data_IF_161063710926
#
_entry.id   IF_161063710926
#
_cell.length_a   1.000
_cell.length_b   1.000
_cell.length_c   1.000
_cell.angle_alpha   90.00
_cell.angle_beta   90.00
_cell.angle_gamma   90.00
#
_symmetry.space_group_name_H-M   'P 1'
#
loop_
_entity.id
_entity.type
_entity.pdbx_description
1 polymer ?
#
# COMPACT_ATOMS: atom_id res chain seq x y z
N UNK A 1 -28.27 6.69 3.30
CA UNK A 1 -26.86 6.11 2.87
C UNK A 1 -27.59 5.10 1.73
N UNK A 2 -28.04 5.40 0.29
CA UNK A 2 -28.22 4.63 -0.93
C UNK A 2 -27.52 3.52 -0.92
N UNK A 3 -27.44 2.67 -0.77
CA UNK A 3 -26.79 1.27 -1.24
C UNK A 3 -26.23 1.24 -2.41
N UNK A 4 -25.06 1.94 -2.53
CA UNK A 4 -24.41 2.65 -3.82
C UNK A 4 -24.17 1.64 -5.03
N UNK A 5 -24.26 0.18 -4.20
CA UNK A 5 -23.65 -1.17 -5.55
C UNK A 5 -24.73 -1.86 -6.12
N UNK A 6 -24.77 -1.70 -7.26
CA UNK A 6 -26.22 -2.40 -7.85
C UNK A 6 -26.02 -3.75 -7.97
N UNK A 7 -27.03 -4.10 -7.17
CA UNK A 7 -27.01 -5.71 -7.10
C UNK A 7 -26.39 -6.11 -8.32
N UNK A 8 -27.02 -5.68 -9.55
CA UNK A 8 -26.13 -6.57 -10.81
C UNK A 8 -24.69 -6.77 -10.65
N UNK A 9 -23.72 -5.42 -10.60
CA UNK A 9 -22.43 -5.35 -10.42
C UNK A 9 -22.22 -6.43 -9.26
N UNK A 10 -22.43 -6.96 -8.35
CA UNK A 10 -22.22 -7.57 -7.42
C UNK A 10 -22.08 -9.05 -7.61
N UNK A 11 -23.48 -9.27 -8.33
CA UNK A 11 -23.73 -10.65 -9.41
C UNK A 11 -22.97 -10.80 -10.01
N UNK A 12 -22.50 -9.87 -11.36
CA UNK A 12 -21.58 -9.75 -12.28
C UNK A 12 -20.21 -10.57 -11.40
N UNK A 13 -19.84 -9.59 -10.02
CA UNK A 13 -18.39 -9.99 -9.37
C UNK A 13 -18.76 -11.64 -9.05
N UNK A 14 -19.53 -12.09 -8.36
CA UNK A 14 -20.08 -13.44 -8.02
C UNK A 14 -20.09 -14.29 -9.14
N UNK A 15 -20.81 -14.17 -9.78
CA UNK A 15 -20.75 -15.24 -11.09
C UNK A 15 -18.98 -15.46 -11.64
N UNK A 16 -18.19 -14.29 -11.66
CA UNK A 16 -17.40 -14.47 -12.38
C UNK A 16 -15.71 -15.32 -11.52
N UNK A 17 -16.46 -15.07 -10.28
CA UNK A 17 -15.55 -15.96 -9.38
C UNK A 17 -16.08 -17.22 -9.04
N UNK A 18 -17.03 -17.53 -8.97
CA UNK A 18 -17.70 -19.16 -9.09
C UNK A 18 -16.99 -19.62 -10.70
N UNK A 19 -17.07 -19.16 -11.67
CA UNK A 19 -16.46 -19.80 -13.18
C UNK A 19 -15.04 -20.20 -12.99
N UNK A 20 -14.14 -19.25 -12.32
CA UNK A 20 -12.59 -19.15 -12.12
C UNK A 20 -12.32 -19.87 -10.94
N UNK A 21 -13.57 -20.49 -10.40
CA UNK A 21 -13.33 -21.79 -9.24
C UNK A 21 -14.55 -22.49 -9.21
N UNK A 22 -14.56 -22.78 -10.73
CA UNK A 22 -15.99 -23.90 -10.97
C UNK A 22 -14.89 -25.21 -10.24
N UNK A 23 -13.76 -25.45 -10.93
CA UNK A 23 -12.82 -27.06 -10.34
C UNK A 23 -11.79 -26.98 -10.06
N UNK A 24 -11.28 -27.60 -9.33
CA UNK A 24 -9.54 -27.40 -8.69
C UNK A 24 -8.96 -27.55 -9.74
N UNK A 25 -8.74 -27.50 -11.17
CA UNK A 25 -7.72 -27.19 -11.99
C UNK A 25 -8.57 -25.83 -12.26
N UNK A 26 -9.01 -25.30 -12.42
CA UNK A 26 -9.85 -24.09 -12.63
C UNK A 26 -9.14 -23.14 -11.33
N UNK A 27 -9.67 -23.44 -10.01
CA UNK A 27 -9.36 -22.78 -8.58
C UNK A 27 -7.84 -22.67 -8.70
N UNK A 28 -6.39 -23.85 -8.97
CA UNK A 28 -5.12 -23.94 -9.16
C UNK A 28 -4.72 -23.02 -10.46
N UNK A 29 -5.11 -22.91 -11.43
CA UNK A 29 -4.64 -21.87 -12.76
C UNK A 29 -5.22 -20.84 -12.30
N UNK A 30 -6.59 -20.09 -11.65
CA UNK A 30 -6.78 -18.77 -11.04
C UNK A 30 -5.59 -18.53 -9.99
N UNK A 31 -5.46 -19.11 -8.84
CA UNK A 31 -4.27 -19.17 -7.73
C UNK A 31 -2.98 -18.50 -8.62
N UNK A 32 -2.24 -19.41 -9.51
CA UNK A 32 -1.21 -19.11 -10.28
C UNK A 32 -1.27 -17.73 -11.06
N UNK A 33 -2.31 -17.20 -11.80
CA UNK A 33 -2.66 -15.93 -12.56
C UNK A 33 -2.31 -15.05 -11.85
N UNK A 34 -3.31 -15.27 -10.51
CA UNK A 34 -2.82 -14.04 -9.19
C UNK A 34 -1.58 -13.61 -8.71
N UNK A 35 -0.99 -15.19 -8.64
CA UNK A 35 0.60 -14.96 -8.22
C UNK A 35 1.81 -14.64 -9.16
N UNK A 36 1.37 -14.63 -10.02
CA UNK A 36 2.20 -14.65 -11.17
C UNK A 36 2.13 -12.89 -11.67
N UNK A 37 0.82 -11.96 -10.84
CA UNK A 37 0.55 -10.77 -11.18
C UNK A 37 1.07 -10.39 -9.87
N UNK A 38 0.99 -10.51 -8.64
CA UNK A 38 1.23 -10.18 -7.34
C UNK A 38 2.91 -10.22 -7.65
N UNK A 39 3.52 -11.16 -7.95
CA UNK A 39 4.94 -11.18 -7.93
C UNK A 39 5.49 -10.19 -9.20
N UNK A 40 4.96 -10.00 -10.26
CA UNK A 40 5.21 -9.08 -11.55
C UNK A 40 5.48 -7.57 -10.64
N UNK A 41 4.28 -6.94 -9.78
CA UNK A 41 3.70 -6.30 -9.32
C UNK A 41 4.87 -5.51 -7.97
N UNK A 42 5.13 -6.77 -7.06
CA UNK A 42 6.30 -6.75 -6.37
C UNK A 42 7.58 -6.40 -6.78
N UNK A 43 7.68 -7.00 -8.10
CA UNK A 43 9.34 -6.68 -8.42
C UNK A 43 9.40 -5.53 -9.22
N UNK A 44 8.11 -4.69 -9.88
CA UNK A 44 8.00 -3.36 -10.41
C UNK A 44 8.19 -2.45 -9.37
N UNK A 45 7.63 -2.60 -7.68
CA UNK A 45 7.91 -1.71 -6.95
C UNK A 45 8.69 -2.03 -5.96
N UNK A 46 10.03 -3.07 -5.90
CA UNK A 46 11.22 -3.16 -5.37
C UNK A 46 12.17 -2.39 -6.40
N UNK A 47 11.68 -2.93 -7.21
CA UNK A 47 13.11 -2.32 -8.84
C UNK A 47 13.72 -2.86 -9.21
N UNK A 48 13.25 -4.78 -9.06
CA UNK A 48 14.12 -5.73 -9.16
C UNK A 48 14.16 -5.84 -10.93
N UNK A 49 15.45 -5.13 -11.39
CA UNK A 49 15.40 -5.32 -12.76
C UNK A 49 16.36 -6.90 -13.06
N UNK A 50 16.43 -7.63 -14.00
CA UNK A 50 16.43 -8.80 -14.45
C UNK A 50 17.43 -9.75 -13.51
N UNK A 51 18.63 -9.22 -12.96
CA UNK A 51 19.61 -9.85 -12.51
C UNK A 51 20.03 -8.74 -11.41
N UNK A 52 19.65 -8.17 -10.68
CA UNK A 52 19.98 -7.12 -9.94
C UNK A 52 19.37 -6.97 -8.41
N UNK A 53 20.15 -6.58 -7.23
CA UNK A 53 19.35 -7.01 -6.11
C UNK A 53 18.19 -5.72 -6.25
N UNK A 54 17.35 -5.53 -5.16
CA UNK A 54 15.84 -4.71 -5.10
C UNK A 54 16.49 -3.32 -4.95
N UNK A 55 16.08 -2.11 -5.31
CA UNK A 55 16.27 -0.94 -5.18
C UNK A 55 15.51 -0.49 -4.04
N UNK A 56 14.50 -0.55 -3.93
CA UNK A 56 14.03 -0.75 -2.90
C UNK A 56 14.33 -2.08 -1.55
N UNK A 57 14.91 -1.12 -0.31
CA UNK A 57 14.98 -2.31 0.82
C UNK A 57 14.81 -2.05 2.30
N UNK A 58 14.18 -2.54 2.95
CA UNK A 58 14.22 -2.05 4.20
C UNK A 58 13.18 -1.50 4.46
N UNK A 59 13.11 -0.49 5.37
CA UNK A 59 12.06 0.29 5.68
C UNK A 59 11.30 1.99 4.59
N UNK A 60 9.82 1.25 4.29
CA UNK A 60 9.45 2.01 3.67
C UNK A 60 8.09 2.22 4.28
N UNK A 61 7.45 3.36 3.49
CA UNK A 61 6.08 3.98 3.28
C UNK A 61 5.86 3.23 2.04
N UNK A 62 4.51 2.91 1.89
CA UNK A 62 3.69 2.85 0.61
C UNK A 62 2.16 3.16 0.36
N UNK A 63 1.81 3.68 -0.21
CA UNK A 63 0.39 4.52 -0.42
C UNK A 63 0.01 3.38 -1.52
N UNK A 64 -1.58 3.37 -1.83
CA UNK A 64 -2.82 2.43 -2.46
C UNK A 64 -3.85 3.13 -2.85
N UNK A 65 -3.78 3.20 -4.83
CA UNK A 65 -4.79 4.27 -5.28
C UNK A 65 -5.46 3.08 -5.84
N UNK A 66 -7.18 3.23 -5.70
CA UNK A 66 -8.22 3.49 -6.94
C UNK A 66 -8.36 4.22 -7.37
N UNK A 67 -8.87 4.38 -8.74
CA UNK A 67 -9.27 5.38 -9.51
C UNK A 67 -9.55 6.55 -9.30
N UNK A 68 -10.52 6.92 -8.15
CA UNK A 68 -11.45 7.83 -7.46
C UNK A 68 -10.09 8.26 -6.44
N UNK A 69 -9.01 7.52 -6.08
CA UNK A 69 -8.29 8.40 -4.95
C UNK A 69 -7.48 7.34 -4.12
N UNK A 70 -7.09 8.09 -3.21
CA UNK A 70 -5.97 7.40 -2.18
C UNK A 70 -7.08 6.35 -1.38
N UNK A 71 -6.94 4.76 -1.21
CA UNK A 71 -7.13 3.90 -0.35
C UNK A 71 -7.07 3.29 0.91
N UNK A 72 -5.44 3.35 0.76
CA UNK A 72 -4.58 3.04 1.51
C UNK A 72 -3.17 3.39 1.91
N UNK A 73 -2.97 3.49 3.19
CA UNK A 73 -1.53 4.10 3.43
C UNK A 73 -1.00 3.28 4.78
N UNK A 74 0.47 2.66 4.39
CA UNK A 74 0.61 1.42 5.38
C UNK A 74 2.78 1.46 5.46
N UNK A 75 3.29 1.50 5.99
CA UNK A 75 4.60 1.23 6.20
C UNK A 75 4.80 -0.96 6.40
N UNK A 76 6.41 -0.81 6.10
CA UNK A 76 6.76 -2.21 6.64
C UNK A 76 8.80 -1.50 6.53
N UNK A 77 8.98 -2.28 7.63
CA UNK A 77 10.72 -2.98 7.41
C UNK A 77 11.67 -3.65 6.96
N UNK A 78 10.91 -4.59 5.92
CA UNK A 78 11.30 -5.51 5.10
C UNK A 78 10.52 -5.67 3.77
N UNK A 79 11.08 -4.08 2.86
CA UNK A 79 10.46 -3.72 1.96
C UNK A 79 10.65 -4.46 0.30
N UNK A 80 11.50 -5.45 0.82
CA UNK A 80 11.94 -6.59 -0.34
C UNK A 80 11.04 -7.66 -0.10
N UNK A 81 10.16 -8.23 0.65
CA UNK A 81 9.72 -8.87 1.37
C UNK A 81 8.38 -8.46 0.97
N UNK A 82 7.53 -7.49 1.68
CA UNK A 82 6.03 -7.34 1.85
C UNK A 82 5.85 -6.73 0.83
N UNK A 83 6.43 -5.23 0.04
CA UNK A 83 5.79 -5.18 -1.70
C UNK A 83 5.32 -6.54 -2.49
N UNK A 84 6.83 -7.48 -2.44
CA UNK A 84 5.78 -8.69 -3.56
C UNK A 84 5.16 -9.60 -2.43
N UNK A 85 4.44 -9.34 -0.97
CA UNK A 85 3.31 -9.88 -0.72
C UNK A 85 2.42 -9.37 -0.54
N UNK A 86 2.29 -7.93 -1.17
CA UNK A 86 1.13 -7.14 -0.65
C UNK A 86 -0.45 -7.53 -1.68
N UNK A 87 -0.18 -7.83 -3.19
CA UNK A 87 -0.89 -8.42 -3.49
C UNK A 87 -1.14 -9.87 -3.26
N UNK A 88 -0.51 -10.46 -3.12
CA UNK A 88 -1.01 -11.91 -2.61
C UNK A 88 -2.04 -11.79 -1.42
N UNK A 89 -2.17 -11.27 -0.48
CA UNK A 89 -3.30 -10.80 0.22
C UNK A 89 -3.21 -12.14 1.24
N UNK A 90 -2.20 -12.62 1.47
CA UNK A 90 -2.14 -13.43 2.56
C UNK A 90 -1.73 -13.24 4.03
N UNK A 91 -1.24 -12.21 3.81
CA UNK A 91 -0.87 -11.35 5.10
C UNK A 91 -0.96 -9.57 5.25
N UNK A 92 -2.38 -9.05 4.22
CA UNK A 92 -3.02 -7.88 4.30
C UNK A 92 -4.35 -7.94 3.59
N UNK A 93 -5.43 -7.64 4.84
CA UNK A 93 -6.55 -7.44 4.52
C UNK A 93 -7.44 -6.81 3.42
N UNK A 94 -6.38 -5.26 3.25
CA UNK A 94 -6.48 -4.67 1.58
C UNK A 94 -6.71 -5.50 0.36
N UNK A 95 -5.83 -6.57 0.23
CA UNK A 95 -6.14 -7.05 -1.04
C UNK A 95 -7.08 -8.16 -1.09
N UNK A 96 -7.69 -8.19 -0.20
CA UNK A 96 -8.28 -9.46 0.11
C UNK A 96 -9.94 -8.60 -0.34
N UNK A 97 -10.68 -7.35 0.33
CA UNK A 97 -11.09 -6.84 -0.06
C UNK A 97 -10.66 -5.91 -1.48
N UNK A 98 -10.07 -5.14 -1.49
CA UNK A 98 -9.79 -4.45 -3.05
C UNK A 98 -8.87 -5.05 -3.79
N UNK A 99 -8.51 -5.89 -4.38
CA UNK A 99 -8.14 -6.81 -5.19
C UNK A 99 -7.06 -5.93 -6.13
N UNK A 100 -5.38 -6.43 -5.82
CA UNK A 100 -4.54 -5.82 -6.64
C UNK A 100 -4.33 -5.71 -8.40
N UNK A 101 -5.55 -6.30 -8.92
CA UNK A 101 -6.11 -6.27 -10.12
C UNK A 101 -6.96 -4.69 -10.73
N UNK A 102 -7.41 -4.21 -9.27
CA UNK A 102 -7.83 -2.89 -9.31
C UNK A 102 -7.41 -1.73 -9.40
N UNK A 103 -6.01 -1.72 -8.88
CA UNK A 103 -5.28 -0.84 -7.77
C UNK A 103 -5.08 0.15 -9.50
N UNK A 104 -5.20 1.19 -9.50
CA UNK A 104 -4.64 2.35 -10.06
C UNK A 104 -3.05 3.02 -9.66
N UNK A 105 -3.15 3.13 -8.90
CA UNK A 105 -1.74 3.37 -8.55
C UNK A 105 -1.24 3.02 -7.13
N UNK A 106 0.22 2.63 -7.17
CA UNK A 106 1.02 2.22 -5.62
C UNK A 106 2.42 2.85 -5.69
N UNK A 107 1.99 3.72 -4.79
CA UNK A 107 3.71 4.61 -4.63
C UNK A 107 4.39 3.66 -3.50
N UNK A 108 5.65 3.84 -3.40
CA UNK A 108 7.01 3.98 -2.52
C UNK A 108 7.43 4.97 -1.92
N UNK A 109 7.98 4.98 -0.93
CA UNK A 109 8.95 6.20 -0.25
C UNK A 109 9.43 5.19 0.47
N UNK A 110 11.41 5.38 0.45
CA UNK A 110 12.63 4.73 1.29
C UNK A 110 13.01 6.32 2.04
N UNK A 111 11.63 6.28 3.21
CA UNK A 111 12.49 7.51 3.88
C UNK A 111 13.58 7.06 4.36
N UNK A 112 14.69 6.22 4.79
CA UNK A 112 15.39 6.15 5.31
C UNK A 112 16.93 6.73 4.45
N UNK A 113 16.31 7.22 3.48
CA UNK A 113 17.76 7.94 2.31
C UNK A 113 17.52 9.40 1.96
N UNK A 114 16.41 10.06 2.84
CA UNK A 114 16.13 11.36 2.39
C UNK A 114 17.55 11.43 3.59
N UNK A 115 17.70 12.85 3.54
CA UNK A 115 19.10 13.61 4.53
C UNK A 115 18.30 13.72 5.80
N UNK A 116 16.92 13.68 5.79
CA UNK A 116 16.79 14.27 6.82
C UNK A 116 16.26 13.31 8.23
N UNK A 117 16.31 11.76 7.82
CA UNK A 117 16.38 10.03 8.31
C UNK A 117 17.91 10.21 9.53
N UNK A 118 19.08 11.11 8.66
CA UNK A 118 20.14 11.29 9.27
C UNK A 118 20.71 11.89 10.72
N UNK A 119 20.00 12.32 11.02
CA UNK A 119 19.20 13.00 12.81
C UNK A 119 18.81 12.17 13.63
N UNK A 120 18.10 11.05 13.02
CA UNK A 120 17.32 10.21 13.54
C UNK A 120 17.38 9.07 14.07
N UNK A 121 19.10 8.99 13.44
CA UNK A 121 19.74 7.62 13.10
C UNK A 121 20.62 7.39 14.67
N UNK A 122 20.21 5.52 15.15
CA UNK A 122 20.71 5.93 16.17
C UNK A 122 19.59 6.83 17.58
N UNK A 123 19.25 7.51 17.75
CA UNK A 123 18.48 8.22 18.62
C UNK A 123 16.69 7.61 18.40
N UNK A 124 16.40 7.11 17.54
CA UNK A 124 15.08 6.53 17.63
C UNK A 124 15.26 4.95 16.67
N UNK A 125 14.58 3.94 17.10
CA UNK A 125 14.18 2.61 16.16
C UNK A 125 13.74 2.56 15.10
N UNK A 126 14.22 2.65 13.92
CA UNK A 126 13.36 3.22 12.37
C UNK A 126 12.42 2.31 12.16
N UNK A 127 11.42 1.49 13.00
CA UNK A 127 10.24 0.79 13.34
C UNK A 127 9.31 1.99 14.09
N UNK A 128 9.97 2.53 15.02
CA UNK A 128 9.24 3.64 15.73
C UNK A 128 9.05 4.83 14.88
N UNK A 129 10.58 5.41 14.19
CA UNK A 129 10.48 5.96 12.89
C UNK A 129 9.20 5.80 11.88
N UNK A 130 9.45 4.62 11.12
CA UNK A 130 8.13 4.13 10.47
C UNK A 130 6.60 4.14 10.91
N UNK A 131 6.61 3.85 12.04
CA UNK A 131 5.33 3.88 12.78
C UNK A 131 4.79 5.46 12.78
N UNK A 132 5.20 6.29 12.90
CA UNK A 132 5.15 8.16 12.90
C UNK A 132 5.20 8.33 11.84
N UNK A 133 6.12 8.31 10.87
CA UNK A 133 5.68 8.43 9.15
C UNK A 133 4.12 7.80 9.19
N UNK A 134 4.13 7.36 9.30
CA UNK A 134 2.96 6.27 8.52
C UNK A 134 1.75 7.09 9.57
N UNK A 135 1.41 7.00 11.10
CA UNK A 135 0.23 8.02 11.38
C UNK A 135 0.37 9.39 10.99
N UNK A 136 1.22 10.02 10.93
CA UNK A 136 1.13 11.47 10.04
C UNK A 136 0.98 11.62 8.50
N UNK A 137 1.51 10.89 7.85
CA UNK A 137 0.43 10.56 6.18
C UNK A 137 -1.05 10.23 6.57
N UNK A 138 -1.46 9.43 7.26
CA UNK A 138 -2.67 9.20 7.36
C UNK A 138 -3.44 10.18 8.39
N UNK A 139 -3.01 10.61 9.41
CA UNK A 139 -3.73 11.73 9.74
C UNK A 139 -4.02 13.48 8.31
N UNK A 140 -2.66 13.40 8.29
CA UNK A 140 -3.04 14.45 6.68
C UNK A 140 -3.84 14.19 5.76
N UNK A 141 -3.66 12.59 4.87
CA UNK A 141 -4.42 12.72 3.55
C UNK A 141 -5.81 11.59 4.51
N UNK A 142 -5.68 11.24 5.45
CA UNK A 142 -7.20 10.65 6.13
C UNK A 142 -7.70 9.34 4.45
N UNK A 143 -6.94 8.49 4.19
CA UNK A 143 -7.17 7.63 3.07
C UNK A 143 -8.17 6.60 4.07
N UNK A 144 -9.24 6.08 2.81
CA UNK A 144 -10.65 5.11 3.03
C UNK A 144 -10.24 4.46 4.00
N UNK A 145 -9.10 3.61 3.70
CA UNK A 145 -8.85 2.48 4.40
C UNK A 145 -8.56 2.00 5.66
N UNK A 146 -7.79 3.39 6.24
CA UNK A 146 -6.79 3.58 7.51
C UNK A 146 -7.92 4.40 8.01
N UNK A 147 -8.70 5.76 7.73
CA UNK A 147 -9.82 6.75 8.07
C UNK A 147 -11.22 5.93 8.88
N UNK A 148 -11.64 5.11 8.81
CA UNK A 148 -12.26 4.19 9.38
C UNK A 148 -11.73 2.76 10.02
N UNK A 149 -13.05 2.74 11.51
CA UNK A 149 -12.55 1.07 11.87
C UNK A 149 -13.61 0.55 12.36
N UNK A 150 -13.38 -0.92 12.04
CA UNK A 150 -14.52 -1.60 12.06
C UNK A 150 -15.08 -1.78 13.49
N UNK A 151 -16.42 -1.52 13.54
CA UNK A 151 -17.55 -2.02 14.90
C UNK A 151 -18.19 -3.13 14.89
N UNK A 152 -18.04 -3.56 15.89
CA UNK A 152 -18.30 -4.98 16.53
C UNK A 152 -19.89 -5.61 16.12
N UNK A 153 -20.44 -4.66 15.38
CA UNK A 153 -21.80 -4.83 14.78
C UNK A 153 -21.72 -4.39 13.36
N UNK A 154 -20.85 -4.48 12.54
CA UNK A 154 -20.25 -5.11 11.39
C UNK A 154 -20.56 -3.37 10.58
N UNK A 155 -20.23 -2.64 11.56
CA UNK A 155 -20.65 -0.84 11.04
C UNK A 155 -18.96 -0.36 10.71
N UNK A 156 -18.66 0.67 10.06
CA UNK A 156 -17.50 1.47 9.96
C UNK A 156 -17.49 2.65 10.88
N UNK A 157 -16.97 3.13 11.64
CA UNK A 157 -16.66 4.46 12.32
C UNK A 157 -15.25 5.25 11.95
N UNK A 158 -15.64 6.60 12.14
CA UNK A 158 -14.19 7.59 11.70
C UNK A 158 -12.97 7.27 12.56
N UNK A 159 -11.85 7.33 12.14
CA UNK A 159 -11.04 7.35 13.12
C UNK A 159 -10.79 8.98 13.71
N UNK A 160 -10.72 8.97 15.12
CA UNK A 160 -9.96 10.22 15.53
C UNK A 160 -8.59 10.13 15.76
N UNK A 161 -8.02 10.96 14.99
CA UNK A 161 -6.72 11.16 15.04
C UNK A 161 -6.08 11.97 15.85
N UNK A 162 -6.59 12.68 16.15
CA UNK A 162 -6.61 13.65 18.00
C UNK A 162 -6.10 12.97 18.94
N UNK A 163 -7.14 11.90 18.87
CA UNK A 163 -7.01 11.00 20.70
C UNK A 163 -6.20 9.62 20.28
N UNK A 164 -5.38 9.20 19.40
CA UNK A 164 -4.62 8.40 19.32
C UNK A 164 -3.54 8.02 20.16
N UNK A 165 -3.59 7.19 20.55
CA UNK A 165 -2.49 6.25 21.69
C UNK A 165 -1.44 5.82 21.39
N UNK A 166 -1.60 5.67 19.72
CA UNK A 166 -0.73 4.64 19.53
C UNK A 166 0.90 5.23 19.51
N UNK A 167 2.12 3.98 19.20
CA UNK A 167 3.50 4.38 19.26
C UNK A 167 3.51 5.58 18.59
N UNK A 168 3.42 5.36 17.05
CA UNK A 168 3.53 6.49 15.64
C UNK A 168 2.94 7.51 16.58
N UNK A 169 1.77 7.97 16.98
CA UNK A 169 0.98 9.18 17.64
C UNK A 169 2.40 9.75 18.67
N UNK A 170 2.96 9.16 19.10
CA UNK A 170 3.63 9.62 20.53
C UNK A 170 4.62 10.08 19.76
N UNK A 171 5.32 9.50 18.90
CA UNK A 171 6.40 9.38 18.41
C UNK A 171 6.86 10.88 17.00
N UNK A 172 5.60 10.66 16.56
CA UNK A 172 4.95 11.60 15.92
C UNK A 172 5.49 13.29 15.42
N UNK A 173 6.15 14.08 17.20
CA UNK A 173 6.62 15.48 17.03
C UNK A 173 7.79 15.39 16.79
N UNK A 174 8.40 14.14 17.08
CA UNK A 174 10.30 13.94 17.18
C UNK A 174 10.53 13.92 15.87
N UNK A 175 9.63 13.30 14.47
CA UNK A 175 10.07 13.33 13.16
C UNK A 175 9.44 14.27 12.19
N UNK A 176 8.85 15.62 12.73
CA UNK A 176 8.24 16.57 11.74
C UNK A 176 9.15 16.99 10.59
N UNK A 177 10.33 17.09 10.75
CA UNK A 177 11.30 17.27 9.65
C UNK A 177 11.42 16.51 8.78
N UNK A 178 11.42 14.95 8.61
CA UNK A 178 11.48 14.32 8.34
C UNK A 178 9.85 13.70 7.64
N UNK A 179 9.14 14.11 8.06
CA UNK A 179 7.91 14.27 7.55
C UNK A 179 7.55 14.75 6.43
N UNK A 180 8.05 16.28 6.94
CA UNK A 180 8.27 17.24 5.66
C UNK A 180 8.92 17.22 4.56
N UNK A 181 9.89 16.82 4.58
CA UNK A 181 10.88 15.54 3.41
C UNK A 181 9.75 14.76 2.90
N UNK A 182 9.62 13.63 3.49
CA UNK A 182 8.67 12.92 2.90
C UNK A 182 6.92 13.41 2.18
N UNK A 183 6.46 14.76 2.55
CA UNK A 183 5.48 14.95 2.19
C UNK A 183 6.02 15.70 0.71
N UNK A 184 6.81 16.07 0.56
CA UNK A 184 7.50 16.42 -0.98
C UNK A 184 7.76 15.18 -1.69
N UNK A 185 8.75 14.56 -1.40
CA UNK A 185 8.82 13.27 -2.15
C UNK A 185 7.36 12.44 -2.31
N UNK A 186 6.39 12.50 -1.63
CA UNK A 186 4.88 12.00 -1.97
C UNK A 186 4.43 12.50 -2.75
N UNK A 187 4.60 13.73 -2.31
CA UNK A 187 3.91 14.93 -3.39
C UNK A 187 4.21 14.35 -4.76
N UNK A 188 5.57 14.77 -5.43
CA UNK A 188 6.21 14.55 -6.82
C UNK A 188 5.82 12.64 -7.08
N UNK A 189 6.18 11.80 -6.23
CA UNK A 189 5.43 10.39 -6.39
C UNK A 189 4.40 9.88 -6.89
N UNK A 190 3.26 11.19 -6.13
CA UNK A 190 1.97 10.50 -6.45
C UNK A 190 1.25 11.34 -7.62
N UNK A 191 2.08 12.35 -8.50
CA UNK A 191 1.70 13.16 -9.84
C UNK A 191 2.41 12.21 -10.54
N UNK A 192 3.17 11.13 -10.32
CA UNK A 192 3.70 10.52 -11.56
C UNK A 192 2.99 9.84 -12.48
N UNK A 193 3.12 10.04 -13.83
CA UNK A 193 2.28 9.38 -14.93
C UNK A 193 2.83 7.73 -15.13
N UNK A 194 3.60 7.33 -15.12
CA UNK A 194 4.94 6.57 -15.82
C UNK A 194 5.58 5.73 -14.35
N UNK A 195 5.41 4.66 -14.83
CA UNK A 195 6.12 3.52 -13.74
C UNK A 195 7.42 3.61 -13.52
N UNK A 196 7.60 4.55 -11.99
CA UNK A 196 9.41 5.10 -11.85
C UNK A 196 9.75 4.26 -10.86
N UNK A 197 11.44 4.31 -10.82
CA UNK A 197 11.99 4.11 -9.57
C UNK A 197 13.16 4.83 -9.87
N UNK A 198 13.14 5.38 -8.62
CA UNK A 198 14.66 6.30 -8.08
C UNK A 198 15.23 6.00 -7.00
N UNK A 199 16.14 6.47 -6.20
CA UNK A 199 16.77 6.25 -5.29
C UNK A 199 15.88 6.18 -4.01
N UNK A 200 14.48 7.14 -3.73
CA UNK A 200 14.03 7.68 -3.10
C UNK A 200 12.35 6.91 -3.26
N UNK A 201 12.14 6.83 -4.49
CA UNK A 201 10.78 6.32 -4.24
C UNK A 201 10.32 5.34 -5.80
N UNK A 202 9.26 4.69 -5.64
CA UNK A 202 9.12 3.71 -6.36
C UNK A 202 7.34 4.09 -7.33
N UNK A 203 6.98 4.18 -8.26
CA UNK A 203 5.55 4.03 -8.48
C UNK A 203 5.35 3.22 -9.59
N UNK A 204 4.15 2.12 -9.12
CA UNK A 204 4.02 1.22 -10.13
C UNK A 204 2.51 1.21 -10.88
N UNK A 205 1.91 1.10 -11.63
CA UNK A 205 0.51 1.17 -12.54
C UNK A 205 0.33 -0.41 -12.22
N UNK A 206 -0.48 -1.02 -11.74
CA UNK A 206 -0.86 -2.48 -11.22
C UNK A 206 -1.61 -2.78 -12.92
N UNK A 207 -2.35 -2.11 -13.88
CA UNK A 207 -3.16 -2.44 -14.79
C UNK A 207 -2.01 -2.51 -16.07
N UNK A 208 -0.80 -2.08 -16.06
CA UNK A 208 0.32 -1.99 -17.24
C UNK A 208 1.36 -3.51 -17.01
N UNK A 209 0.65 -4.12 -15.91
CA UNK A 209 1.17 -5.11 -15.59
C UNK A 209 0.21 -6.67 -15.68
N UNK A 210 -1.01 -6.41 -16.11
CA UNK A 210 -1.74 -7.48 -15.88
C UNK A 210 -1.53 -8.08 -17.68
N UNK A 211 -1.48 -9.50 -17.73
CA UNK A 211 -1.31 -9.77 -18.98
C UNK A 211 -2.66 -9.76 -20.28
N UNK A 212 -1.97 -9.75 -21.40
CA UNK A 212 -2.68 -9.35 -22.25
C UNK A 212 -3.83 -10.87 -22.10
#
# INVERSE_FOLDING_TARGET
MTDAISGEAFDGWRRALEEFTSTKAAAEAWRHRRYRFAHRLGRALTGVQADGPPSMTGHVLYGVWLDWGLLYVGQTGQSERRLRDLAVGESHHLANTFPPEIWHRVVVVAWPRLPEAGPLTGVLDPREVSLALEHRLQSWLKPLANASRRTSDGRWRPVDWSRSKSVGARIAPQVDKLFEAVQEVWGEASQTEVGTVTDVYSVAFPAQLLPD
#
